data_IF_245972226089
#
_entry.id   IF_245972226089
#
_cell.length_a   1.000
_cell.length_b   1.000
_cell.length_c   1.000
_cell.angle_alpha   90.00
_cell.angle_beta   90.00
_cell.angle_gamma   90.00
#
_symmetry.space_group_name_H-M   'P 1'
#
loop_
_entity.id
_entity.type
_entity.pdbx_description
1 polymer ?
#
# COMPACT_ATOMS: atom_id res chain seq x y z
N UNK A 1 12.02 5.85 20.40
CA UNK A 1 10.81 5.22 21.33
C UNK A 1 10.12 4.62 20.11
N UNK A 2 9.39 5.54 19.23
CA UNK A 2 8.50 5.09 18.09
C UNK A 2 8.96 3.67 17.82
N UNK A 3 10.13 3.36 17.03
CA UNK A 3 10.30 1.71 16.65
C UNK A 3 10.04 0.48 17.65
N UNK A 4 9.92 0.90 18.88
CA UNK A 4 9.90 -0.28 19.77
C UNK A 4 8.08 -0.62 19.82
N UNK A 5 7.20 0.57 20.08
CA UNK A 5 6.02 0.25 19.75
C UNK A 5 5.22 0.15 18.80
N UNK A 6 5.42 0.06 17.04
CA UNK A 6 5.18 -0.53 16.12
C UNK A 6 4.57 -1.77 15.91
N UNK A 7 5.71 -2.43 16.33
CA UNK A 7 5.02 -4.36 16.32
C UNK A 7 4.31 -4.58 17.38
N UNK A 8 4.17 -4.35 18.37
CA UNK A 8 3.08 -4.36 19.30
C UNK A 8 1.87 -4.34 18.77
N UNK A 9 1.60 -2.96 18.25
CA UNK A 9 0.27 -2.08 17.77
C UNK A 9 0.45 -3.02 16.89
N UNK A 10 0.77 -2.93 15.56
CA UNK A 10 0.44 -4.20 14.46
C UNK A 10 0.12 -5.59 14.70
N UNK A 11 0.57 -6.42 15.80
CA UNK A 11 -0.22 -7.11 16.73
C UNK A 11 -1.36 -6.67 16.94
N UNK A 12 -1.36 -6.09 17.63
CA UNK A 12 -2.68 -6.08 18.48
C UNK A 12 -3.87 -5.31 17.57
N UNK A 13 -3.03 -4.38 16.27
CA UNK A 13 -4.89 -3.81 15.21
C UNK A 13 -4.98 -5.48 14.55
N UNK A 14 -3.81 -6.31 14.21
CA UNK A 14 -4.46 -7.94 13.71
C UNK A 14 -5.24 -8.41 14.12
N UNK A 15 -4.94 -8.49 15.67
CA UNK A 15 -5.86 -9.51 16.56
C UNK A 15 -7.86 -8.47 16.33
N UNK A 16 -7.51 -7.53 17.01
CA UNK A 16 -8.50 -6.63 16.87
C UNK A 16 -9.59 -6.83 15.48
N UNK A 17 -8.22 -6.63 13.92
CA UNK A 17 -9.25 -6.62 12.94
C UNK A 17 -10.12 -8.33 12.49
N UNK A 18 -9.28 -9.31 13.41
CA UNK A 18 -9.30 -10.84 12.99
C UNK A 18 -11.02 -11.10 13.67
N UNK A 19 -10.69 -10.19 14.80
CA UNK A 19 -11.76 -10.20 15.98
C UNK A 19 -13.03 -9.93 15.68
N UNK A 20 -13.04 -8.49 14.94
CA UNK A 20 -13.58 -7.81 14.61
C UNK A 20 -14.55 -7.94 12.84
N UNK A 21 -13.85 -8.53 12.14
CA UNK A 21 -14.21 -8.74 11.16
C UNK A 21 -15.24 -9.75 10.94
N UNK A 22 -16.52 -9.69 9.58
CA UNK A 22 -17.25 -10.62 9.56
C UNK A 22 -17.42 -10.91 7.81
N UNK A 23 -16.40 -11.49 7.77
CA UNK A 23 -16.43 -12.39 5.77
C UNK A 23 -17.46 -12.90 5.62
N UNK A 24 -17.96 -12.31 4.45
CA UNK A 24 -18.71 -13.54 4.03
C UNK A 24 -17.87 -13.81 2.27
N UNK A 25 -18.52 -14.71 1.57
CA UNK A 25 -17.99 -15.28 0.08
C UNK A 25 -17.75 -13.85 -0.63
N UNK A 26 -18.93 -13.00 -0.79
CA UNK A 26 -19.06 -12.28 -1.78
C UNK A 26 -17.87 -10.86 -1.41
N UNK A 27 -18.12 -10.48 -0.06
CA UNK A 27 -16.94 -9.42 0.61
C UNK A 27 -15.54 -9.80 -0.15
N UNK A 28 -14.97 -11.34 0.46
CA UNK A 28 -13.47 -11.94 0.46
C UNK A 28 -13.47 -11.80 -1.21
N UNK A 29 -14.12 -12.13 -2.16
CA UNK A 29 -14.02 -11.83 -3.37
C UNK A 29 -13.75 -10.73 -3.98
N UNK A 30 -14.77 -9.52 -3.38
CA UNK A 30 -14.88 -8.00 -3.41
C UNK A 30 -13.52 -7.34 -3.26
N UNK A 31 -13.28 -7.62 -1.74
CA UNK A 31 -11.70 -7.69 -1.21
C UNK A 31 -10.51 -7.93 -1.97
N UNK A 32 -10.77 -9.00 -2.64
CA UNK A 32 -9.73 -9.64 -3.30
C UNK A 32 -9.37 -9.16 -4.49
N UNK A 33 -10.52 -8.34 -5.19
CA UNK A 33 -10.54 -7.67 -6.53
C UNK A 33 -9.43 -6.35 -6.65
N UNK A 34 -9.52 -5.45 -5.10
CA UNK A 34 -9.20 -4.71 -4.54
C UNK A 34 -7.61 -4.47 -4.33
N UNK A 35 -7.93 -5.18 -3.72
CA UNK A 35 -6.27 -6.03 -2.93
C UNK A 35 -5.58 -6.18 -4.04
N UNK A 36 -5.75 -7.03 -5.06
CA UNK A 36 -4.77 -7.71 -5.75
C UNK A 36 -3.76 -6.77 -6.55
N UNK A 37 -4.67 -5.97 -7.66
CA UNK A 37 -4.18 -4.61 -8.20
C UNK A 37 -2.97 -3.94 -7.22
N UNK A 38 -3.74 -3.41 -5.70
CA UNK A 38 -2.60 -2.94 -5.08
C UNK A 38 -1.73 -3.44 -4.79
N UNK A 39 -1.41 -5.05 -4.48
CA UNK A 39 -0.10 -5.46 -4.68
C UNK A 39 0.72 -5.64 -5.77
N UNK A 40 0.20 -5.75 -6.96
CA UNK A 40 0.76 -5.57 -8.29
C UNK A 40 1.18 -4.60 -8.37
N UNK A 41 0.72 -3.06 -7.94
CA UNK A 41 1.22 -1.37 -8.18
C UNK A 41 2.23 -1.56 -7.24
N UNK A 42 2.17 -1.82 -6.12
CA UNK A 42 3.73 -2.39 -4.56
C UNK A 42 4.79 -2.82 -5.43
N UNK A 43 4.30 -4.00 -5.89
CA UNK A 43 5.44 -5.15 -6.54
C UNK A 43 6.14 -4.05 -7.70
N UNK A 44 5.32 -3.38 -8.65
CA UNK A 44 5.95 -2.07 -10.04
C UNK A 44 6.86 -1.02 -9.27
N UNK A 45 6.01 -0.63 -8.23
CA UNK A 45 6.87 0.49 -7.74
C UNK A 45 8.01 0.26 -7.08
N UNK A 46 8.11 -0.75 -6.11
CA UNK A 46 9.35 -1.08 -5.61
C UNK A 46 10.47 -1.60 -6.72
N UNK A 47 10.09 -2.13 -7.91
CA UNK A 47 11.33 -2.91 -8.61
C UNK A 47 11.76 -1.49 -9.77
N UNK A 48 11.30 -0.07 -9.47
CA UNK A 48 11.24 1.22 -10.35
C UNK A 48 12.34 1.91 -8.93
N UNK A 49 12.12 2.26 -7.97
CA UNK A 49 12.48 3.13 -7.31
C UNK A 49 14.13 2.47 -6.58
N UNK A 50 15.05 3.85 -7.21
CA UNK A 50 16.03 3.70 -6.64
C UNK A 50 15.93 4.95 -5.14
N UNK A 51 16.06 4.96 -4.17
CA UNK A 51 15.91 5.00 -2.91
C UNK A 51 17.20 6.37 -2.89
N UNK A 52 16.82 7.37 -2.60
CA UNK A 52 18.05 8.38 -2.37
C UNK A 52 19.62 8.24 -3.37
N UNK A 53 19.07 8.07 -5.03
CA UNK A 53 20.15 7.64 -5.68
C UNK A 53 19.74 8.40 -6.68
N UNK A 54 18.60 8.55 -6.82
CA UNK A 54 18.07 9.01 -8.13
C UNK A 54 16.35 9.61 -7.68
N UNK A 55 16.04 10.97 -8.64
CA UNK A 55 14.46 10.62 -8.66
C UNK A 55 13.90 9.96 -9.41
N UNK A 56 12.99 9.06 -9.03
CA UNK A 56 12.44 8.20 -10.12
C UNK A 56 10.87 8.62 -10.43
N UNK A 57 10.77 8.57 -11.49
CA UNK A 57 9.88 8.98 -12.71
C UNK A 57 9.35 8.53 -13.83
N UNK A 58 9.90 7.46 -13.69
CA UNK A 58 9.37 5.84 -14.65
C UNK A 58 8.22 5.19 -14.19
N UNK A 59 8.19 4.11 -14.73
CA UNK A 59 6.80 2.85 -14.29
C UNK A 59 6.08 3.40 -13.33
N UNK A 60 5.39 2.73 -12.55
CA UNK A 60 4.09 3.79 -11.93
C UNK A 60 4.58 5.11 -11.05
N UNK A 61 5.66 5.55 -10.95
CA UNK A 61 6.01 6.94 -10.66
C UNK A 61 5.67 8.06 -12.20
N UNK A 62 5.65 7.56 -13.06
CA UNK A 62 5.23 8.58 -13.91
C UNK A 62 3.65 9.33 -14.21
N UNK A 63 3.22 8.13 -13.27
CA UNK A 63 1.60 8.14 -13.07
C UNK A 63 0.87 8.54 -12.05
N UNK A 64 1.60 8.94 -10.69
CA UNK A 64 1.64 8.92 -9.44
C UNK A 64 2.85 8.95 -8.41
N UNK A 65 3.17 10.33 -7.82
CA UNK A 65 4.07 10.59 -7.13
C UNK A 65 4.76 9.71 -6.01
N UNK A 66 3.52 8.92 -5.59
CA UNK A 66 2.95 7.89 -4.55
C UNK A 66 2.70 6.58 -5.02
N UNK A 67 3.37 5.79 -5.78
CA UNK A 67 2.76 4.72 -6.06
C UNK A 67 2.53 3.75 -5.17
N UNK A 68 3.47 3.37 -4.49
CA UNK A 68 3.87 2.71 -3.03
C UNK A 68 2.82 2.97 -1.86
N UNK A 69 2.15 4.09 -1.80
CA UNK A 69 0.97 4.43 -0.65
C UNK A 69 0.01 4.49 -1.16
N UNK A 70 -0.42 4.66 -2.78
CA UNK A 70 -1.39 4.41 -3.30
C UNK A 70 -1.75 2.92 -3.08
N UNK A 71 -0.93 2.10 -3.90
CA UNK A 71 -0.90 0.20 -3.49
C UNK A 71 -1.39 0.03 -1.97
N UNK A 72 -0.93 0.61 -0.83
CA UNK A 72 -0.94 0.37 0.45
C UNK A 72 -2.57 0.74 0.81
N UNK A 73 -2.72 1.68 0.39
CA UNK A 73 -4.61 2.37 0.21
C UNK A 73 -5.15 1.21 0.04
N UNK A 74 -5.01 0.50 -1.62
CA UNK A 74 -5.53 -0.31 -2.16
C UNK A 74 -5.92 -1.73 -1.14
N UNK A 75 -4.56 -2.04 -0.69
CA UNK A 75 -4.52 -3.34 0.58
C UNK A 75 -5.78 -2.82 1.15
N UNK A 76 -5.84 -1.76 2.21
CA UNK A 76 -5.84 -1.30 3.42
C UNK A 76 -7.61 -1.75 2.91
N UNK A 77 -7.97 -0.82 1.59
CA UNK A 77 -9.51 -0.81 0.88
C UNK A 77 -9.93 -2.47 1.23
N UNK A 78 -9.23 -2.81 0.34
CA UNK A 78 -8.80 -4.57 -0.26
C UNK A 78 -9.88 -5.26 1.45
N UNK A 79 -8.80 -4.85 2.35
CA UNK A 79 -9.05 -5.74 3.49
C UNK A 79 -10.25 -5.09 4.44
N UNK A 80 -10.84 -3.65 4.25
CA UNK A 80 -11.79 -3.31 4.83
C UNK A 80 -13.17 -3.69 4.22
N UNK A 81 -13.13 -4.07 3.19
CA UNK A 81 -13.69 -4.65 2.26
C UNK A 81 -14.50 -6.14 2.77
N UNK A 82 -13.34 -6.82 2.44
CA UNK A 82 -12.88 -7.95 2.64
C UNK A 82 -13.92 -8.52 4.38
N UNK A 83 -13.10 -7.35 5.30
CA UNK A 83 -13.72 -7.30 6.55
C UNK A 83 -15.29 -7.41 6.79
N UNK A 84 -16.12 -6.03 6.00
CA UNK A 84 -17.23 -5.89 5.94
C UNK A 84 -17.40 -5.42 8.04
N UNK A 85 -16.62 -4.67 8.61
CA UNK A 85 -16.93 -3.75 10.13
C UNK A 85 -16.55 -2.65 9.34
N UNK A 86 -17.54 -1.70 9.85
CA UNK A 86 -17.35 -0.06 9.80
C UNK A 86 -16.00 0.47 10.94
N UNK A 87 -16.52 -0.37 12.18
CA UNK A 87 -15.39 0.32 13.04
C UNK A 87 -13.38 -0.16 12.47
N UNK A 88 -13.48 -1.10 11.73
CA UNK A 88 -11.85 -1.13 10.42
C UNK A 88 -12.21 -0.30 9.63
N UNK A 89 -12.85 0.48 9.26
CA UNK A 89 -12.62 1.47 7.78
C UNK A 89 -12.53 2.46 8.65
N UNK A 90 -12.97 2.95 10.16
CA UNK A 90 -12.65 4.28 10.59
C UNK A 90 -11.21 4.26 11.45
N UNK A 91 -10.84 2.99 11.91
CA UNK A 91 -9.67 2.25 12.67
C UNK A 91 -8.75 3.20 11.47
N UNK A 92 -8.92 1.84 9.77
CA UNK A 92 -8.30 2.75 8.83
C UNK A 92 -7.65 3.99 8.47
N UNK A 93 -8.37 4.41 8.06
CA UNK A 93 -8.94 5.84 7.83
C UNK A 93 -7.98 6.76 9.04
N UNK A 94 -8.24 6.65 10.15
CA UNK A 94 -7.72 7.12 11.08
C UNK A 94 -6.31 7.94 11.15
N UNK A 95 -5.75 6.00 10.73
CA UNK A 95 -4.20 5.59 10.64
C UNK A 95 -3.97 5.98 9.63
N UNK A 96 -4.70 5.86 8.43
CA UNK A 96 -3.85 6.70 7.02
C UNK A 96 -3.76 7.67 7.25
N UNK A 97 -4.46 8.51 7.88
CA UNK A 97 -4.31 9.97 7.89
C UNK A 97 -3.56 10.50 8.92
N UNK A 98 -3.27 9.67 10.03
CA UNK A 98 -2.00 10.06 11.31
C UNK A 98 -0.99 10.01 10.67
N UNK A 99 -0.81 8.87 9.71
CA UNK A 99 0.49 8.10 9.48
C UNK A 99 1.36 8.79 8.40
N UNK A 100 -0.05 8.31 6.74
CA UNK A 100 0.57 8.60 5.86
C UNK A 100 0.70 9.95 4.93
N UNK A 101 -0.11 10.74 5.67
CA UNK A 101 -0.26 12.12 5.59
C UNK A 101 1.24 12.58 5.68
N UNK A 102 1.68 12.85 6.82
CA UNK A 102 2.31 13.11 7.09
C UNK A 102 3.59 12.45 6.80
N UNK A 103 4.33 11.45 6.63
CA UNK A 103 5.46 10.65 6.50
C UNK A 103 5.45 11.28 4.56
N UNK A 104 4.10 11.24 3.79
CA UNK A 104 4.60 11.81 2.61
C UNK A 104 4.73 12.59 2.20
N UNK A 105 4.76 13.76 2.88
CA UNK A 105 4.56 15.32 3.23
C UNK A 105 6.06 15.36 3.47
N UNK A 106 6.48 14.30 4.37
CA UNK A 106 8.59 14.11 4.69
C UNK A 106 8.78 14.02 3.57
N UNK A 107 8.66 12.73 2.94
CA UNK A 107 9.46 12.56 1.70
C UNK A 107 9.29 13.46 0.33
N UNK A 108 8.07 14.22 0.34
CA UNK A 108 8.10 14.84 -0.49
C UNK A 108 9.11 16.14 -0.44
N UNK A 109 9.09 16.75 0.56
CA UNK A 109 10.12 17.72 1.16
C UNK A 109 11.41 17.27 1.01
N UNK A 110 11.80 16.29 1.47
CA UNK A 110 12.90 15.50 1.16
C UNK A 110 13.49 15.47 -0.15
N UNK A 111 12.78 14.94 -1.27
CA UNK A 111 12.91 14.61 -2.15
C UNK A 111 13.20 15.92 -3.05
N UNK A 112 12.17 16.96 -2.70
CA UNK A 112 12.55 18.37 -2.90
C UNK A 112 13.56 19.44 -2.82
N UNK A 113 14.33 18.82 -1.56
CA UNK A 113 15.58 19.24 -1.04
C UNK A 113 16.78 18.42 -1.71
N UNK A 114 16.84 17.30 -2.04
CA UNK A 114 17.53 16.61 -2.69
C UNK A 114 17.62 16.18 -3.93
N UNK A 115 16.63 16.75 -5.25
CA UNK A 115 16.63 16.57 -6.30
C UNK A 115 16.18 17.82 -7.06
N UNK A 116 16.77 18.67 -7.74
CA UNK A 116 16.48 19.76 -8.24
C UNK A 116 15.33 19.69 -9.34
N UNK A 117 14.92 18.82 -9.83
CA UNK A 117 14.22 18.05 -10.73
C UNK A 117 12.51 17.82 -10.05
N UNK A 118 12.91 18.09 -8.90
CA UNK A 118 11.59 17.45 -8.33
C UNK A 118 9.88 18.32 -8.48
N UNK A 119 10.84 19.39 -8.13
CA UNK A 119 9.37 20.90 -8.44
C UNK A 119 8.62 20.35 -9.54
N UNK A 120 9.43 20.61 -11.08
CA UNK A 120 8.69 19.99 -12.27
C UNK A 120 7.94 18.89 -12.33
N UNK A 121 8.69 17.98 -11.84
CA UNK A 121 7.77 16.33 -11.32
C UNK A 121 6.86 16.78 -10.75
N UNK A 122 6.54 17.48 -9.95
CA UNK A 122 5.61 17.51 -8.47
C UNK A 122 4.14 18.35 -9.51
N UNK A 123 4.77 19.36 -9.98
CA UNK A 123 3.27 19.93 -10.62
C UNK A 123 2.82 19.43 -12.01
N UNK A 124 3.59 18.53 -12.54
CA UNK A 124 2.79 17.19 -13.24
C UNK A 124 2.44 15.98 -12.85
N UNK A 125 2.88 15.60 -11.82
CA UNK A 125 2.70 14.11 -11.53
C UNK A 125 1.58 14.44 -10.65
N UNK A 126 0.54 14.30 -10.30
CA UNK A 126 -0.19 13.77 -8.93
C UNK A 126 0.46 13.12 -7.84
N UNK A 127 -0.28 13.57 -6.58
CA UNK A 127 0.50 13.04 -5.55
C UNK A 127 0.09 11.70 -5.21
N UNK A 128 -1.40 11.63 -5.25
CA UNK A 128 -1.95 9.95 -4.74
C UNK A 128 -2.57 9.18 -6.16
N UNK A 129 -4.30 10.28 -6.88
CA UNK A 129 -4.88 9.98 -7.78
C UNK A 129 -3.89 9.70 -8.97
N UNK A 130 -4.04 8.59 -9.86
CA UNK A 130 -2.74 8.21 -10.89
C UNK A 130 -3.42 9.35 -11.93
N UNK A 131 -2.80 9.62 -12.69
CA UNK A 131 -2.98 10.52 -14.15
C UNK A 131 -3.43 9.55 -15.13
N UNK A 132 -3.86 9.47 -16.27
CA UNK A 132 -4.28 8.46 -17.78
C UNK A 132 -2.65 8.44 -18.44
N UNK A 133 -2.01 9.61 -18.62
CA UNK A 133 -0.62 9.49 -19.18
C UNK A 133 0.43 9.83 -19.09
N UNK A 134 1.51 8.90 -18.81
CA UNK A 134 2.83 9.02 -18.46
C UNK A 134 3.85 10.29 -18.61
N UNK A 135 4.12 10.66 -16.85
CA UNK A 135 5.45 11.85 -17.64
C UNK A 135 6.64 11.63 -17.77
N UNK A 136 7.44 12.40 -18.77
CA UNK A 136 8.51 12.25 -19.15
C UNK A 136 9.14 10.83 -19.89
N UNK A 137 10.16 10.54 -20.08
CA UNK A 137 10.33 9.13 -20.80
C UNK A 137 10.53 7.98 -20.05
N UNK A 138 9.98 7.12 -20.42
CA UNK A 138 9.48 5.71 -19.79
C UNK A 138 11.06 4.93 -19.71
N UNK A 139 12.22 5.07 -20.05
CA UNK A 139 13.84 4.69 -19.59
C UNK A 139 14.00 4.03 -18.91
N UNK A 140 13.18 4.13 -17.23
CA UNK A 140 13.87 3.27 -16.40
C UNK A 140 12.81 1.36 -16.20
N UNK A 141 13.53 1.12 -16.70
CA UNK A 141 13.58 -0.27 -16.65
C UNK A 141 12.95 -1.15 -15.24
N UNK A 142 12.19 -2.19 -14.83
CA UNK A 142 11.79 -2.81 -13.63
C UNK A 142 12.89 -3.84 -13.35
N UNK A 143 13.20 -3.57 -12.24
CA UNK A 143 14.40 -4.77 -11.67
C UNK A 143 13.95 -5.35 -10.56
N UNK A 144 14.10 -6.81 -11.12
CA UNK A 144 13.93 -7.65 -9.27
C UNK A 144 14.82 -7.84 -8.47
N UNK A 145 15.82 -7.09 -8.61
CA UNK A 145 16.67 -7.55 -7.36
C UNK A 145 16.12 -5.98 -6.44
N UNK A 146 15.89 -4.80 -7.19
CA UNK A 146 15.22 -3.97 -6.05
C UNK A 146 13.86 -4.23 -5.82
N UNK A 147 13.09 -5.36 -5.69
CA UNK A 147 11.75 -5.77 -5.65
C UNK A 147 12.32 -6.93 -4.56
N UNK A 148 13.31 -7.41 -4.42
CA UNK A 148 13.80 -7.94 -3.59
C UNK A 148 14.61 -7.46 -2.54
N UNK A 149 15.49 -6.51 -2.68
CA UNK A 149 16.16 -5.77 -2.03
C UNK A 149 15.26 -5.31 -0.61
N UNK A 150 13.89 -4.30 -1.48
CA UNK A 150 12.95 -3.51 -0.63
C UNK A 150 12.02 -4.68 0.16
N UNK A 151 12.20 -5.89 0.18
CA UNK A 151 11.71 -7.05 0.42
C UNK A 151 9.75 -7.13 0.69
N UNK A 152 9.67 -6.43 -0.83
CA UNK A 152 7.96 -6.51 -1.24
C UNK A 152 7.10 -7.78 -0.91
N UNK A 153 8.05 -8.45 -1.51
CA UNK A 153 7.32 -9.88 -0.88
C UNK A 153 6.94 -10.54 0.11
N UNK A 154 7.13 -9.59 1.62
CA UNK A 154 6.29 -9.78 2.60
C UNK A 154 5.08 -8.74 2.84
N UNK A 155 4.80 -8.13 1.83
CA UNK A 155 3.72 -7.39 1.44
C UNK A 155 2.61 -8.46 0.82
N UNK A 156 2.75 -9.43 -0.16
CA UNK A 156 2.11 -10.29 -0.23
C UNK A 156 1.89 -11.38 0.22
N UNK A 157 2.69 -12.35 1.46
CA UNK A 157 3.17 -13.10 2.42
C UNK A 157 1.79 -12.91 3.42
N UNK A 158 1.78 -11.51 3.48
CA UNK A 158 1.04 -11.22 4.37
C UNK A 158 -0.16 -11.04 3.97
N UNK A 159 -0.42 -10.72 3.00
CA UNK A 159 -1.65 -10.67 2.67
C UNK A 159 -2.50 -12.01 2.38
N UNK A 160 -1.50 -12.98 1.83
CA UNK A 160 -2.04 -14.24 1.49
C UNK A 160 -2.31 -14.88 2.76
N UNK A 161 -1.91 -14.60 4.12
CA UNK A 161 -1.66 -15.01 5.37
C UNK A 161 -2.96 -15.06 5.93
N UNK A 162 -3.55 -13.08 5.66
CA UNK A 162 -4.48 -12.40 6.81
C UNK A 162 -6.17 -13.17 5.48
N UNK A 163 -5.58 -12.97 4.20
CA UNK A 163 -6.83 -13.58 3.53
C UNK A 163 -6.91 -15.44 4.26
N UNK A 164 -6.04 -15.82 3.88
CA UNK A 164 -6.55 -17.62 4.55
C UNK A 164 -6.87 -17.91 5.81
N UNK A 165 -6.80 -16.81 6.91
CA UNK A 165 -7.22 -16.57 8.63
C UNK A 165 -8.91 -15.99 7.94
N UNK A 166 -9.28 -15.05 7.13
CA UNK A 166 -10.36 -14.62 7.18
C UNK A 166 -11.27 -16.03 6.28
N UNK A 167 -10.66 -16.58 5.56
CA UNK A 167 -11.56 -18.19 5.29
C UNK A 167 -12.18 -18.49 6.06
N UNK A 168 -10.17 -18.75 6.67
CA UNK A 168 -11.00 -20.24 7.86
C UNK A 168 -12.04 -19.55 8.81
N UNK A 169 -11.75 -18.14 8.97
CA UNK A 169 -13.02 -17.76 9.78
C UNK A 169 -14.53 -17.74 9.40
N UNK A 170 -14.71 -17.90 8.11
CA UNK A 170 -15.35 -18.11 7.10
C UNK A 170 -16.57 -19.46 7.34
N UNK A 171 -15.66 -20.38 7.09
CA UNK A 171 -16.07 -21.91 6.91
C UNK A 171 -16.06 -21.84 8.54
N UNK A 172 -15.58 -21.56 9.41
CA UNK A 172 -15.54 -21.58 10.64
C UNK A 172 -17.06 -21.36 11.11
N UNK A 173 -17.64 -20.21 10.81
CA UNK A 173 -18.46 -19.40 10.62
C UNK A 173 -19.92 -20.30 9.99
N UNK A 174 -19.73 -21.26 8.85
CA UNK A 174 -20.88 -21.56 8.23
C UNK A 174 -20.83 -23.59 8.46
N UNK A 175 -19.67 -23.62 9.62
CA UNK A 175 -19.97 -25.45 10.19
C UNK A 175 -20.50 -25.10 11.91
N UNK A 176 -20.72 -23.98 12.59
CA UNK A 176 -21.11 -23.35 13.67
C UNK A 176 -22.39 -22.39 13.65
#
# INVERSE_FOLDING_TARGET
MARRIRVPLGFLFAVAYIWLAQPTKTSLIAGTLVLVPGLVLRGLASGHVQKDEQLTTSGPYAYTRNPLYLGSLMLAAGFAIAARSWWIVAVMLLMFAAIYIPVIAGEERSLGQKFPGYDDYARHVPRILPRLTPYGNQDGAYSSALYWQHREYQAGIGCVAMLAVLLIKLVAKLVW
#
